data_IF_362800757331
#
_entry.id   IF_362800757331
#
_cell.length_a   1.000
_cell.length_b   1.000
_cell.length_c   1.000
_cell.angle_alpha   90.00
_cell.angle_beta   90.00
_cell.angle_gamma   90.00
#
_symmetry.space_group_name_H-M   'P 1'
#
loop_
_entity.id
_entity.type
_entity.pdbx_description
1 polymer ?
#
# COMPACT_ATOMS: atom_id res chain seq x y z
N UNK A 1 36.40 2.12 34.50
CA UNK A 1 35.06 2.26 34.22
C UNK A 1 34.17 3.00 33.40
N UNK A 2 34.98 3.35 32.06
CA UNK A 2 34.74 3.82 30.94
C UNK A 2 34.01 2.97 29.77
N UNK A 3 33.53 1.68 30.20
CA UNK A 3 32.96 0.81 28.76
C UNK A 3 31.66 1.22 29.40
N UNK A 4 30.67 0.96 30.52
CA UNK A 4 29.44 1.13 30.85
C UNK A 4 29.24 2.59 30.55
N UNK A 5 29.79 3.89 30.38
CA UNK A 5 30.00 5.33 29.58
C UNK A 5 29.69 5.28 28.18
N UNK A 6 30.29 4.24 27.83
CA UNK A 6 30.45 4.51 26.20
C UNK A 6 29.55 3.52 25.90
N UNK A 7 28.63 2.45 26.37
CA UNK A 7 27.68 1.28 26.36
C UNK A 7 25.91 2.30 25.98
N UNK A 8 26.28 3.39 27.72
CA UNK A 8 25.08 4.37 27.83
C UNK A 8 25.45 5.48 26.82
N UNK A 9 25.95 6.04 26.47
CA UNK A 9 26.07 6.74 25.12
C UNK A 9 25.61 6.95 23.96
N UNK A 10 26.18 5.23 23.63
CA UNK A 10 25.69 4.02 22.57
C UNK A 10 24.27 3.80 22.39
N UNK A 11 23.78 4.07 23.51
CA UNK A 11 21.98 3.85 23.86
C UNK A 11 21.70 4.69 23.47
N UNK A 12 21.83 5.89 23.83
CA UNK A 12 20.87 7.19 24.16
C UNK A 12 21.10 7.76 22.71
N UNK A 13 22.69 7.67 21.68
CA UNK A 13 22.74 7.78 20.36
C UNK A 13 21.39 6.23 19.75
N UNK A 14 20.98 5.47 19.79
CA UNK A 14 20.59 4.20 19.18
C UNK A 14 18.84 4.97 19.30
N UNK A 15 18.63 5.24 21.07
CA UNK A 15 17.69 5.59 20.92
C UNK A 15 16.32 6.78 20.51
N UNK A 16 17.74 7.94 19.87
CA UNK A 16 17.60 9.12 19.85
C UNK A 16 17.31 8.66 17.28
N UNK A 17 18.14 7.58 17.57
CA UNK A 17 17.98 7.38 16.21
C UNK A 17 16.79 6.31 15.65
N UNK A 18 16.36 5.98 16.69
CA UNK A 18 15.59 5.42 16.44
C UNK A 18 13.90 5.88 16.66
N UNK A 19 13.60 6.79 17.38
CA UNK A 19 12.47 7.91 17.75
C UNK A 19 12.70 8.57 16.01
N UNK A 20 13.42 8.90 15.60
CA UNK A 20 13.56 9.64 14.06
C UNK A 20 13.04 8.75 12.87
N UNK A 21 13.42 7.02 13.13
CA UNK A 21 12.99 6.16 11.82
C UNK A 21 12.06 5.90 12.56
N UNK A 22 11.12 5.57 13.61
CA UNK A 22 9.95 5.39 14.38
C UNK A 22 8.94 5.88 12.77
N UNK A 23 8.67 7.23 12.80
CA UNK A 23 7.50 7.58 11.98
C UNK A 23 7.52 6.64 10.09
N UNK A 24 8.89 6.83 10.33
CA UNK A 24 9.00 5.99 8.62
C UNK A 24 8.83 4.06 8.53
N UNK A 25 9.04 4.08 9.65
CA UNK A 25 8.64 2.16 10.37
C UNK A 25 7.73 2.19 10.37
N UNK A 26 6.73 3.18 11.21
CA UNK A 26 5.05 3.01 10.96
C UNK A 26 4.33 3.20 9.58
N UNK A 27 4.79 3.42 8.56
CA UNK A 27 4.21 3.91 7.54
C UNK A 27 4.68 2.68 6.85
N UNK A 28 6.12 1.79 6.65
CA UNK A 28 6.55 0.94 6.21
C UNK A 28 5.81 -0.46 7.02
N UNK A 29 5.08 -0.93 7.94
CA UNK A 29 4.43 -1.38 8.76
C UNK A 29 3.22 -1.34 8.20
N UNK A 30 2.70 -0.33 8.25
CA UNK A 30 1.03 -0.07 7.26
C UNK A 30 1.05 -0.41 6.24
N UNK A 31 2.11 -0.38 5.12
CA UNK A 31 2.04 -0.98 3.76
C UNK A 31 2.28 -2.22 4.16
N UNK A 32 2.70 -2.89 4.65
CA UNK A 32 3.35 -4.24 5.04
C UNK A 32 1.80 -4.91 5.64
N UNK A 33 1.03 -4.67 6.50
CA UNK A 33 0.05 -5.21 6.73
C UNK A 33 -1.31 -5.35 5.36
N UNK A 34 -0.88 -4.08 4.47
CA UNK A 34 -1.53 -4.42 3.67
C UNK A 34 -1.23 -4.79 2.17
N UNK A 35 0.12 -5.47 2.17
CA UNK A 35 0.53 -6.99 1.64
C UNK A 35 0.78 -7.67 1.75
N UNK A 36 0.40 -7.71 2.80
CA UNK A 36 -0.36 -9.72 3.71
C UNK A 36 -2.17 -9.28 3.68
N UNK A 37 -2.97 -8.60 3.99
CA UNK A 37 -4.14 -8.69 3.18
C UNK A 37 -4.75 -8.88 1.26
N UNK A 38 -3.29 -8.36 0.29
CA UNK A 38 -3.16 -8.88 -0.90
C UNK A 38 -3.04 -10.11 -1.08
N UNK A 39 -2.25 -10.97 -0.06
CA UNK A 39 -2.13 -12.36 -0.21
C UNK A 39 -3.21 -12.96 0.15
N UNK A 40 -3.50 -12.42 1.17
CA UNK A 40 -5.18 -13.36 1.74
C UNK A 40 -6.15 -13.43 0.60
N UNK A 41 -6.42 -12.07 -0.07
CA UNK A 41 -7.20 -11.92 -0.67
C UNK A 41 -7.06 -12.86 -2.12
N UNK A 42 -5.55 -13.06 -2.53
CA UNK A 42 -5.51 -14.26 -3.80
C UNK A 42 -5.61 -15.70 -3.10
N UNK A 43 -5.03 -15.68 -1.82
CA UNK A 43 -5.57 -17.41 -1.15
C UNK A 43 -6.68 -17.47 -1.56
N UNK A 44 -8.15 -16.18 -1.10
CA UNK A 44 -9.06 -16.89 -1.11
C UNK A 44 -9.83 -16.82 -2.38
N UNK A 45 -9.11 -15.79 -3.36
CA UNK A 45 -9.52 -16.15 -4.86
C UNK A 45 -9.56 -16.87 -5.62
N UNK A 46 -8.51 -17.90 -4.84
CA UNK A 46 -7.61 -18.81 -5.57
C UNK A 46 -8.31 -20.42 -4.81
N UNK A 47 -9.19 -20.22 -4.14
CA UNK A 47 -10.08 -21.32 -3.21
C UNK A 47 -10.56 -22.05 -4.14
N UNK A 48 -10.85 -23.14 -5.00
CA UNK A 48 -12.12 -24.28 -5.22
C UNK A 48 -13.21 -24.01 -4.88
N UNK A 49 -13.67 -24.02 -3.66
CA UNK A 49 -14.17 -24.07 -2.94
C UNK A 49 -15.17 -22.92 -2.55
N UNK A 50 -14.44 -21.95 -3.17
CA UNK A 50 -15.09 -20.66 -3.24
C UNK A 50 -17.53 -20.41 -3.49
N UNK A 51 -17.62 -20.95 -4.36
CA UNK A 51 -19.01 -20.86 -4.79
C UNK A 51 -19.59 -22.45 -4.49
N UNK A 52 -19.18 -23.01 -3.95
CA UNK A 52 -19.84 -24.43 -3.72
C UNK A 52 -20.71 -24.25 -2.59
N UNK A 53 -19.86 -23.86 -1.30
CA UNK A 53 -20.60 -23.82 -0.18
C UNK A 53 -21.48 -22.67 0.08
N UNK A 54 -22.20 -22.93 0.30
CA UNK A 54 -23.74 -22.41 0.12
C UNK A 54 -23.85 -21.16 1.36
N UNK A 55 -23.55 -21.82 2.79
CA UNK A 55 -23.16 -21.30 3.60
C UNK A 55 -21.65 -19.43 3.85
N UNK A 56 -21.02 -19.77 3.45
CA UNK A 56 -20.13 -19.56 2.80
C UNK A 56 -20.17 -18.22 1.85
N UNK A 57 -20.60 -18.08 0.68
CA UNK A 57 -20.92 -17.19 -0.25
C UNK A 57 -20.86 -15.69 -0.22
N UNK A 58 -21.60 -15.81 0.82
CA UNK A 58 -22.03 -13.88 0.92
C UNK A 58 -21.11 -13.45 2.04
N UNK A 59 -20.49 -14.32 2.62
CA UNK A 59 -19.59 -13.97 3.90
C UNK A 59 -18.00 -13.51 3.16
N UNK A 60 -18.04 -14.69 2.49
CA UNK A 60 -16.14 -14.56 1.37
C UNK A 60 -16.63 -13.42 0.04
N UNK A 61 -17.54 -13.45 -0.52
CA UNK A 61 -17.76 -12.21 -1.15
C UNK A 61 -17.87 -10.66 -0.38
N UNK A 62 -18.51 -10.44 0.88
CA UNK A 62 -18.53 -9.35 1.87
C UNK A 62 -16.59 -9.28 1.98
N UNK A 63 -16.26 -10.10 2.65
CA UNK A 63 -14.44 -10.05 3.09
C UNK A 63 -13.83 -9.75 1.93
N UNK A 64 -14.15 -10.37 0.94
CA UNK A 64 -13.08 -9.46 -1.04
C UNK A 64 -13.52 -8.38 -1.06
N UNK A 65 -14.61 -8.19 -1.08
CA UNK A 65 -15.27 -6.25 -1.16
C UNK A 65 -14.01 -5.39 -0.11
N UNK A 66 -14.65 -5.95 0.86
CA UNK A 66 -13.95 -5.32 2.37
C UNK A 66 -12.24 -5.13 1.98
N UNK A 67 -11.64 -6.05 1.73
CA UNK A 67 -10.04 -6.16 1.96
C UNK A 67 -9.83 -5.48 -0.03
N UNK A 68 -10.24 -5.54 -1.24
CA UNK A 68 -10.70 -4.99 -2.19
C UNK A 68 -10.45 -3.35 -1.52
N UNK A 69 -11.26 -2.89 -1.04
CA UNK A 69 -11.66 -1.50 -0.41
C UNK A 69 -9.65 -1.16 -0.12
N UNK A 70 -9.53 -1.80 1.39
CA UNK A 70 -8.28 -1.89 1.71
C UNK A 70 -7.00 -1.40 0.59
N UNK A 71 -7.22 -2.84 -0.36
CA UNK A 71 -6.20 -2.76 -1.03
C UNK A 71 -6.15 -1.14 -2.16
N UNK A 72 -7.25 -0.98 -1.82
CA UNK A 72 -7.61 0.47 -3.42
C UNK A 72 -6.41 1.81 -2.28
N UNK A 73 -6.15 1.86 -1.18
CA UNK A 73 -5.14 2.69 -0.70
C UNK A 73 -4.30 2.11 -0.36
N UNK A 74 -3.65 0.96 -0.69
CA UNK A 74 -2.21 0.64 -1.35
C UNK A 74 -1.07 1.70 -1.94
N UNK A 75 -1.78 2.56 -3.16
CA UNK A 75 -0.88 3.25 -4.20
C UNK A 75 -0.64 4.76 -3.31
N UNK A 76 -1.40 4.94 -2.58
CA UNK A 76 -1.64 6.58 -1.48
C UNK A 76 -1.14 5.90 -0.30
N UNK A 77 -0.71 4.86 0.48
CA UNK A 77 0.27 4.23 1.69
C UNK A 77 1.52 4.46 0.72
N UNK A 78 1.97 3.67 -0.94
CA UNK A 78 3.31 3.44 -1.03
C UNK A 78 4.22 5.32 -1.38
N UNK A 79 2.87 6.35 -2.03
CA UNK A 79 3.23 7.89 -1.77
C UNK A 79 3.80 8.02 -0.76
N UNK A 80 3.28 7.63 0.18
CA UNK A 80 3.60 8.73 1.61
C UNK A 80 4.65 7.87 2.07
N UNK A 81 5.08 6.88 2.02
CA UNK A 81 6.02 5.64 2.70
C UNK A 81 7.14 6.56 1.84
N UNK A 82 6.90 6.90 0.40
CA UNK A 82 8.32 7.16 -0.26
C UNK A 82 8.18 8.47 0.09
N UNK A 83 7.46 9.02 0.18
CA UNK A 83 7.66 10.78 0.86
C UNK A 83 8.48 10.88 2.10
N UNK A 84 8.09 9.82 2.82
CA UNK A 84 8.36 9.36 5.07
C UNK A 84 10.23 8.94 4.15
N UNK A 85 9.97 8.27 3.72
CA UNK A 85 11.87 7.45 3.43
C UNK A 85 12.93 8.73 2.44
N UNK A 86 12.00 9.43 1.57
CA UNK A 86 12.67 10.36 1.07
C UNK A 86 13.25 11.72 2.05
N UNK A 87 12.27 11.88 3.09
CA UNK A 87 13.10 12.77 4.02
C UNK A 87 14.02 12.63 5.25
N UNK A 88 13.64 11.38 5.18
CA UNK A 88 14.68 10.53 6.29
C UNK A 88 15.77 10.46 5.57
N UNK A 89 15.93 9.69 4.20
CA UNK A 89 17.12 9.38 3.71
C UNK A 89 18.05 10.85 3.36
N UNK A 90 17.55 12.24 2.76
CA UNK A 90 17.87 13.01 2.99
C UNK A 90 18.77 13.78 4.20
N UNK A 91 18.75 13.08 5.01
CA UNK A 91 19.48 13.85 6.51
C UNK A 91 20.35 12.82 7.03
N UNK A 92 19.42 11.23 7.02
CA UNK A 92 20.50 10.27 7.96
C UNK A 92 21.34 9.13 7.10
N UNK A 93 20.42 8.93 5.51
CA UNK A 93 21.30 7.78 5.21
C UNK A 93 20.30 6.92 4.19
N UNK A 94 20.45 5.97 3.65
CA UNK A 94 19.63 5.24 2.82
C UNK A 94 18.96 3.71 3.99
N UNK A 95 17.91 3.79 3.65
CA UNK A 95 17.20 2.56 4.40
C UNK A 95 17.44 1.27 3.64
N UNK A 96 18.24 0.86 4.09
CA UNK A 96 18.28 -0.82 3.84
C UNK A 96 17.44 -2.27 4.26
N UNK A 97 16.68 -2.65 3.50
CA UNK A 97 16.29 -3.86 4.47
C UNK A 97 16.18 -5.26 3.36
N UNK A 98 16.35 -5.95 4.46
CA UNK A 98 16.91 -7.88 3.28
C UNK A 98 18.14 -7.17 2.33
N UNK A 99 19.00 -6.30 2.37
CA UNK A 99 20.28 -6.02 1.41
C UNK A 99 20.00 -5.27 0.52
N UNK A 100 18.30 -4.93 0.16
CA UNK A 100 17.79 -3.93 -0.63
C UNK A 100 17.73 -2.33 -0.41
N UNK A 101 17.75 -1.45 -0.79
CA UNK A 101 17.37 -0.10 -0.41
C UNK A 101 15.73 -0.28 -0.67
N UNK A 102 14.97 0.09 0.40
CA UNK A 102 13.71 -0.47 0.13
C UNK A 102 12.42 0.89 -0.48
N UNK A 103 13.28 1.92 -0.83
CA UNK A 103 13.27 3.20 -2.08
C UNK A 103 12.73 2.34 -3.43
N UNK A 104 13.87 1.52 -3.99
CA UNK A 104 13.60 0.68 -5.01
C UNK A 104 12.71 -0.12 -5.36
N UNK A 105 12.64 -0.75 -4.68
CA UNK A 105 11.35 -1.82 -3.83
C UNK A 105 10.35 -1.10 -4.18
N UNK A 106 9.78 -0.05 -3.80
CA UNK A 106 8.28 0.73 -4.09
C UNK A 106 8.31 1.19 -5.14
N UNK A 107 9.45 1.98 -6.15
CA UNK A 107 9.49 2.30 -7.27
C UNK A 107 9.21 1.51 -8.14
N UNK A 108 9.88 0.13 -8.05
CA UNK A 108 9.74 -1.21 -8.93
C UNK A 108 8.11 -1.33 -8.68
N UNK A 109 7.35 -1.83 -8.02
CA UNK A 109 6.02 -1.62 -7.57
C UNK A 109 5.17 0.14 -8.28
N UNK A 110 5.45 0.74 -8.36
CA UNK A 110 4.43 1.99 -8.70
C UNK A 110 4.94 1.99 -10.31
N UNK A 111 6.23 1.80 -10.93
CA UNK A 111 5.80 0.91 -12.48
C UNK A 111 5.00 0.07 -12.62
N UNK A 112 5.03 -0.84 -11.99
CA UNK A 112 3.93 -1.78 -12.34
C UNK A 112 2.41 -1.68 -12.30
N UNK A 113 2.43 -0.42 -10.89
CA UNK A 113 0.94 -0.21 -10.98
C UNK A 113 0.14 0.69 -12.51
N UNK A 114 -0.95 -0.28 -12.36
CA UNK A 114 -1.59 0.27 -14.06
C UNK A 114 -2.03 1.76 -13.95
N UNK A 115 -1.26 2.67 -14.38
CA UNK A 115 -1.79 4.05 -14.15
C UNK A 115 -3.02 4.10 -14.49
N UNK A 116 -4.00 4.73 -13.79
CA UNK A 116 -5.37 4.66 -13.72
C UNK A 116 -5.54 5.49 -15.54
N UNK A 117 -5.31 4.91 -16.40
CA UNK A 117 -5.73 5.92 -17.83
C UNK A 117 -7.03 5.65 -17.80
N UNK A 118 -7.63 7.13 -17.44
CA UNK A 118 -9.19 7.14 -17.85
C UNK A 118 -9.52 7.12 -19.25
N UNK A 119 -9.71 5.43 -19.90
CA UNK A 119 -10.22 4.90 -20.70
C UNK A 119 -11.02 5.78 -21.56
N UNK A 120 -11.30 6.61 -22.13
CA UNK A 120 -12.09 7.41 -22.76
C UNK A 120 -12.66 6.67 -24.46
N UNK A 121 -13.83 6.15 -24.21
CA UNK A 121 -14.09 5.47 -25.32
C UNK A 121 -15.12 6.82 -26.15
N UNK A 122 -14.41 7.08 -27.34
CA UNK A 122 -15.44 7.80 -28.25
C UNK A 122 -16.65 7.10 -29.00
N UNK A 123 -17.54 7.33 -28.37
CA UNK A 123 -18.66 6.42 -28.83
C UNK A 123 -19.85 7.28 -28.98
N UNK A 124 -19.64 7.37 -30.21
CA UNK A 124 -20.94 8.41 -31.02
C UNK A 124 -20.94 10.54 -30.94
N UNK A 125 -19.63 10.85 -30.91
CA UNK A 125 -19.84 12.15 -30.56
C UNK A 125 -19.86 12.61 -29.75
N UNK A 126 -20.28 11.78 -28.34
CA UNK A 126 -20.18 12.41 -26.54
C UNK A 126 -18.84 11.73 -26.02
N UNK A 127 -18.43 12.44 -25.19
CA UNK A 127 -17.28 12.37 -24.63
C UNK A 127 -17.41 11.56 -23.20
N UNK A 128 -17.50 10.22 -22.78
CA UNK A 128 -18.05 9.88 -21.71
C UNK A 128 -16.92 9.44 -20.63
N UNK A 129 -16.73 9.81 -19.18
CA UNK A 129 -15.61 9.62 -18.15
C UNK A 129 -16.19 8.18 -17.78
N UNK A 130 -16.08 7.05 -18.16
CA UNK A 130 -16.12 6.09 -17.80
C UNK A 130 -15.37 5.85 -15.78
N UNK A 131 -16.33 6.71 -14.92
CA UNK A 131 -15.54 6.50 -13.17
C UNK A 131 -16.07 4.84 -12.81
N UNK A 132 -15.28 4.00 -12.78
CA UNK A 132 -15.16 2.88 -12.20
C UNK A 132 -15.75 2.69 -11.03
N UNK A 133 -16.88 3.48 -10.36
CA UNK A 133 -17.63 3.71 -9.72
C UNK A 133 -19.14 3.92 -10.14
N UNK A 134 -20.11 2.99 -9.63
CA UNK A 134 -21.40 3.28 -9.59
C UNK A 134 -21.82 3.24 -11.12
N UNK A 135 -22.75 1.75 -11.15
CA UNK A 135 -23.97 2.28 -12.01
C UNK A 135 -25.01 2.91 -11.72
N UNK A 136 -25.02 4.40 -11.67
CA UNK A 136 -26.32 4.88 -11.78
C UNK A 136 -25.63 6.12 -13.03
N UNK A 137 -26.92 5.92 -13.56
CA UNK A 137 -27.00 6.53 -14.60
C UNK A 137 -27.77 7.57 -14.44
N UNK A 138 -27.47 8.62 -14.11
CA UNK A 138 -27.76 10.11 -14.23
C UNK A 138 -27.67 10.93 -15.32
N UNK A 139 -28.47 10.66 -16.45
CA UNK A 139 -28.40 11.14 -17.24
C UNK A 139 -28.68 12.76 -17.04
N UNK A 140 -27.80 13.51 -17.29
CA UNK A 140 -27.69 15.48 -17.08
C UNK A 140 -28.13 15.51 -18.90
N UNK A 141 -29.28 16.10 -18.81
CA UNK A 141 -30.07 16.60 -20.32
C UNK A 141 -29.69 17.61 -19.92
N UNK A 142 -28.76 18.56 -21.25
CA UNK A 142 -29.05 19.69 -21.39
C UNK A 142 -30.55 20.20 -22.03
#
# INVERSE_FOLDING_TARGET
MELFEQHKQLYERLREAKSTLDPVVEKINKREKLLSTRLELEALRSNPNRYSDRRYSNKYLQKEIQMSKELARLPFVNKECMQAISSYEAQYGEIVMNGKRYMDELKEEEILSPRKVGMWMDCEGRRWRLCKQEYRRECDSV
#
